data_IF_436868713227
#
_entry.id   IF_436868713227
#
_cell.length_a   1.000
_cell.length_b   1.000
_cell.length_c   1.000
_cell.angle_alpha   90.00
_cell.angle_beta   90.00
_cell.angle_gamma   90.00
#
_symmetry.space_group_name_H-M   'P 1'
#
loop_
_entity.id
_entity.type
_entity.pdbx_description
1 polymer ?
#
# COMPACT_ATOMS: atom_id res chain seq x y z
N UNK A 1 -2.24 2.07 9.11
CA UNK A 1 -2.20 1.23 8.14
C UNK A 1 -3.47 1.65 7.29
N UNK A 2 -3.15 1.44 5.57
CA UNK A 2 -4.19 1.70 5.17
C UNK A 2 -4.86 -0.08 4.00
N UNK A 3 -5.77 0.23 3.41
CA UNK A 3 -6.26 -0.42 2.95
C UNK A 3 -7.04 -0.29 1.35
N UNK A 4 -6.93 -1.19 0.38
CA UNK A 4 -7.72 -0.88 -0.93
C UNK A 4 -8.48 -1.92 -1.41
N UNK A 5 -9.58 -2.07 -1.79
CA UNK A 5 -10.08 -2.63 -2.33
C UNK A 5 -10.91 -2.92 -3.46
N UNK A 6 -11.71 -3.56 -4.86
CA UNK A 6 -12.62 -3.06 -5.55
C UNK A 6 -13.24 -3.84 -5.62
N UNK A 7 -14.50 -3.65 -6.17
CA UNK A 7 -15.85 -4.94 -6.19
C UNK A 7 -15.74 -6.05 -7.44
N UNK A 8 -15.65 -6.69 -7.29
CA UNK A 8 -15.54 -7.71 -8.72
C UNK A 8 -16.57 -8.99 -8.50
N UNK A 9 -17.43 -9.09 -9.44
CA UNK A 9 -18.63 -10.29 -9.34
C UNK A 9 -19.73 -9.60 -8.16
N UNK A 10 -19.61 -8.33 -7.66
CA UNK A 10 -20.44 -7.83 -6.66
C UNK A 10 -20.12 -7.79 -5.47
N UNK A 11 -19.15 -8.62 -5.18
CA UNK A 11 -18.06 -8.82 -3.97
C UNK A 11 -17.00 -7.94 -3.28
N UNK A 12 -16.94 -7.62 -2.46
CA UNK A 12 -15.70 -6.64 -2.24
C UNK A 12 -14.22 -7.71 -2.11
N UNK A 13 -13.52 -7.45 -2.95
CA UNK A 13 -11.94 -7.81 -2.64
C UNK A 13 -10.75 -6.86 -2.46
N UNK A 14 -9.96 -7.61 -1.31
CA UNK A 14 -8.83 -6.69 -1.08
C UNK A 14 -7.90 -7.20 -2.19
N UNK A 15 -7.22 -5.55 -2.31
CA UNK A 15 -5.97 -6.24 -3.31
C UNK A 15 -4.44 -5.97 -2.26
N UNK A 16 -3.76 -6.68 -3.09
CA UNK A 16 -2.26 -6.76 -2.05
C UNK A 16 -1.44 -5.91 -3.08
N UNK A 17 -0.58 -5.09 -2.07
CA UNK A 17 0.52 -4.20 -2.31
C UNK A 17 1.85 -4.55 -3.14
N UNK A 18 2.48 -4.18 -3.63
CA UNK A 18 3.58 -4.69 -4.47
C UNK A 18 4.22 -5.55 -3.52
N UNK A 19 4.35 -5.32 -1.70
CA UNK A 19 5.20 -6.17 -1.23
C UNK A 19 4.28 -7.64 -1.10
N UNK A 20 3.00 -8.15 -1.71
CA UNK A 20 2.01 -8.72 -1.07
C UNK A 20 1.41 -8.85 0.02
N UNK A 21 1.09 -7.66 0.77
CA UNK A 21 0.18 -7.77 1.95
C UNK A 21 -1.05 -6.88 1.56
N UNK A 22 -2.12 -7.68 2.58
CA UNK A 22 -3.19 -6.81 2.25
C UNK A 22 -3.83 -5.52 2.96
N UNK A 23 -2.72 -5.09 3.25
CA UNK A 23 -2.53 -4.12 4.33
C UNK A 23 -0.92 -3.05 4.13
N UNK A 24 -0.67 -1.82 3.50
CA UNK A 24 0.27 -0.70 3.99
C UNK A 24 0.27 -0.21 4.90
N UNK A 25 1.18 0.08 5.54
CA UNK A 25 1.68 1.40 6.02
C UNK A 25 1.65 2.43 6.19
N UNK A 26 0.55 3.27 7.07
CA UNK A 26 0.43 4.51 6.55
C UNK A 26 1.84 5.46 6.98
N UNK A 27 2.72 5.50 6.34
CA UNK A 27 4.12 6.18 6.69
C UNK A 27 4.51 6.49 5.27
N UNK A 28 5.45 7.57 5.13
CA UNK A 28 5.99 8.31 4.35
C UNK A 28 7.22 8.86 4.55
N UNK A 29 8.29 8.20 4.27
CA UNK A 29 9.98 8.97 4.14
C UNK A 29 10.10 9.45 3.09
N UNK A 30 11.68 10.01 3.52
CA UNK A 30 12.00 11.28 2.21
C UNK A 30 13.82 10.63 2.18
N UNK A 31 14.50 10.36 1.56
CA UNK A 31 15.69 9.93 1.21
C UNK A 31 16.13 11.32 1.37
N UNK A 32 17.86 11.31 1.32
CA UNK A 32 18.57 12.52 1.16
C UNK A 32 18.77 12.57 -0.44
N UNK A 33 18.47 11.55 -1.41
CA UNK A 33 18.63 12.02 -3.05
C UNK A 33 17.43 12.39 -3.07
N UNK A 34 16.12 12.38 -2.38
CA UNK A 34 15.01 12.61 -2.72
C UNK A 34 14.32 11.78 -3.34
N UNK A 35 14.25 10.67 -2.53
CA UNK A 35 12.93 9.81 -3.09
C UNK A 35 12.41 9.71 -2.28
N UNK A 36 11.28 9.47 -2.68
CA UNK A 36 9.87 9.22 -2.13
C UNK A 36 9.49 7.75 -1.85
N UNK A 37 9.33 7.34 -0.01
CA UNK A 37 9.40 6.16 0.16
C UNK A 37 8.24 5.94 0.64
N UNK A 38 7.10 4.62 0.37
CA UNK A 38 5.87 4.83 1.14
C UNK A 38 5.35 3.21 1.63
N UNK A 39 4.69 3.03 2.78
CA UNK A 39 4.51 1.65 2.65
C UNK A 39 5.49 1.15 3.72
N UNK A 40 5.98 -0.43 3.18
CA UNK A 40 6.87 -1.34 3.97
C UNK A 40 8.67 -0.58 3.60
N UNK A 41 8.55 0.19 2.85
CA UNK A 41 10.07 1.13 2.62
C UNK A 41 10.35 2.06 2.69
N UNK A 42 9.13 2.55 3.66
CA UNK A 42 9.40 3.95 4.21
C UNK A 42 10.24 4.06 5.73
#
# INVERSE_FOLDING_TARGET
>A
NSVVSVLEGGEPKVIANAEGFRTTPSVVAFTKDGEVLVGETA
#
